data_IF_730398018294
#
_entry.id   IF_730398018294
#
_cell.length_a   1.000
_cell.length_b   1.000
_cell.length_c   1.000
_cell.angle_alpha   90.00
_cell.angle_beta   90.00
_cell.angle_gamma   90.00
#
_symmetry.space_group_name_H-M   'P 1'
#
loop_
_entity.id
_entity.type
_entity.pdbx_description
1 polymer ?
#
# COMPACT_ATOMS: atom_id res chain seq x y z
N UNK A 1 -1.11 7.62 6.87
CA UNK A 1 0.65 7.40 6.92
C UNK A 1 1.40 7.46 8.09
N UNK A 2 2.19 6.16 8.89
CA UNK A 2 2.62 7.09 10.49
C UNK A 2 4.07 6.12 10.46
N UNK A 3 5.05 6.14 11.17
CA UNK A 3 6.05 5.98 11.25
C UNK A 3 5.86 4.09 11.70
N UNK A 4 6.04 3.39 11.04
CA UNK A 4 6.26 1.80 11.84
C UNK A 4 7.33 1.46 12.82
N UNK A 5 6.72 0.31 13.12
CA UNK A 5 7.82 -0.04 14.31
C UNK A 5 8.99 -0.41 13.79
N UNK A 6 9.90 -0.54 12.13
CA UNK A 6 10.92 -0.65 11.90
C UNK A 6 11.58 0.99 11.07
N UNK A 7 10.56 1.86 11.92
CA UNK A 7 11.18 3.38 10.85
C UNK A 7 10.53 3.86 10.18
N UNK A 8 10.21 3.16 8.92
CA UNK A 8 9.48 3.65 7.59
C UNK A 8 7.54 3.94 7.60
N UNK A 9 7.33 4.90 6.89
CA UNK A 9 6.40 5.32 6.57
C UNK A 9 5.28 4.27 6.26
N UNK A 10 4.06 4.05 6.96
CA UNK A 10 3.63 2.65 6.61
C UNK A 10 1.68 3.05 7.00
N UNK A 11 1.05 2.38 6.51
CA UNK A 11 -0.69 2.33 6.14
C UNK A 11 -1.04 0.64 6.44
N UNK A 12 -2.00 0.93 6.92
CA UNK A 12 -2.71 -1.21 7.47
C UNK A 12 -3.49 -1.05 6.39
N UNK A 13 -4.11 -1.81 5.41
CA UNK A 13 -5.10 -2.18 4.62
C UNK A 13 -5.44 -3.81 4.91
N UNK A 14 -6.89 -4.18 5.27
CA UNK A 14 -7.51 -5.47 5.26
C UNK A 14 -8.69 -5.40 4.39
N UNK A 15 -8.34 -5.70 3.03
CA UNK A 15 -9.02 -5.44 1.73
C UNK A 15 -10.46 -6.90 1.97
N UNK A 16 -11.11 -6.62 1.83
CA UNK A 16 -12.59 -7.58 2.03
C UNK A 16 -13.02 -8.16 0.77
N UNK A 17 -13.03 -9.02 0.04
CA UNK A 17 -13.54 -9.37 -1.04
C UNK A 17 -15.10 -9.38 -1.66
N UNK A 18 -15.54 -8.92 -2.43
CA UNK A 18 -17.03 -9.09 -2.68
C UNK A 18 -17.49 -9.33 -3.80
N UNK A 19 -18.39 -9.70 -5.09
CA UNK A 19 -18.91 -10.47 -6.10
C UNK A 19 -18.02 -9.41 -7.49
N UNK A 20 -17.76 -8.19 -7.20
CA UNK A 20 -17.35 -7.71 -8.15
C UNK A 20 -15.93 -7.53 -8.44
N UNK A 21 -15.06 -8.05 -7.16
CA UNK A 21 -13.69 -8.00 -6.67
C UNK A 21 -13.30 -9.52 -5.49
N UNK A 22 -13.54 -10.77 -6.09
CA UNK A 22 -13.27 -11.98 -5.39
C UNK A 22 -12.08 -12.08 -5.01
N UNK A 23 -10.81 -11.13 -5.29
CA UNK A 23 -9.94 -11.57 -5.06
C UNK A 23 -9.12 -10.21 -4.07
N UNK A 24 -8.51 -10.67 -3.07
CA UNK A 24 -8.27 -9.91 -2.11
C UNK A 24 -7.53 -10.19 -0.77
N UNK A 25 -7.14 -9.67 0.15
CA UNK A 25 -5.93 -9.87 0.87
C UNK A 25 -5.93 -11.69 2.04
N UNK A 26 -6.82 -12.31 1.29
CA UNK A 26 -6.97 -13.84 2.29
C UNK A 26 -7.26 -13.86 3.60
N UNK A 27 -7.91 -12.45 3.80
CA UNK A 27 -8.43 -12.39 5.07
C UNK A 27 -7.45 -12.12 6.18
N UNK A 28 -6.08 -11.47 5.69
CA UNK A 28 -5.09 -10.73 6.30
C UNK A 28 -5.20 -9.30 6.22
N UNK A 29 -4.33 -8.57 7.70
CA UNK A 29 -3.77 -7.39 7.52
C UNK A 29 -2.62 -7.32 6.70
N UNK A 30 -2.71 -6.06 6.08
CA UNK A 30 -1.30 -5.90 4.81
C UNK A 30 -1.09 -4.78 6.11
N UNK A 31 0.54 -4.64 5.99
CA UNK A 31 1.48 -3.56 6.18
C UNK A 31 1.94 -3.04 5.05
N UNK A 32 1.40 -1.91 4.23
CA UNK A 32 1.92 -0.90 3.11
C UNK A 32 3.62 -0.21 4.02
N UNK A 33 4.47 -0.53 2.99
CA UNK A 33 5.53 0.36 3.26
C UNK A 33 5.53 1.14 1.92
N UNK A 34 5.39 2.89 2.29
CA UNK A 34 5.81 3.65 1.40
C UNK A 34 6.64 3.83 0.21
N UNK A 35 6.76 3.71 -1.06
CA UNK A 35 7.87 3.57 -1.72
C UNK A 35 8.60 4.31 -1.47
N UNK A 36 10.11 3.97 -1.89
CA UNK A 36 11.22 5.54 -1.76
C UNK A 36 10.99 6.47 -2.85
N UNK A 37 11.60 7.75 -2.48
CA UNK A 37 11.33 9.04 -3.00
C UNK A 37 11.76 8.83 -4.46
N UNK A 38 12.83 7.97 -4.89
CA UNK A 38 12.76 7.75 -6.76
C UNK A 38 11.81 7.31 -7.07
N UNK A 39 11.27 6.52 -6.44
CA UNK A 39 10.04 5.47 -7.08
C UNK A 39 9.44 6.29 -7.27
N UNK A 40 8.46 7.08 -6.50
CA UNK A 40 7.40 7.71 -6.18
C UNK A 40 7.68 8.93 -7.29
N UNK A 41 8.83 9.69 -7.44
CA UNK A 41 8.96 10.28 -8.54
C UNK A 41 8.93 10.38 -9.88
N UNK A 42 9.55 8.77 -10.34
CA UNK A 42 9.90 8.32 -11.52
C UNK A 42 7.88 8.50 -12.14
N UNK A 43 6.98 8.16 -10.89
CA UNK A 43 5.76 7.71 -11.25
C UNK A 43 4.76 8.77 -11.21
N UNK A 44 4.93 9.89 -10.64
CA UNK A 44 4.67 11.39 -10.66
C UNK A 44 4.91 12.00 -12.26
N UNK A 45 6.36 11.74 -12.57
CA UNK A 45 6.34 11.89 -14.17
C UNK A 45 6.26 11.43 -15.28
N UNK A 46 5.48 10.18 -15.09
CA UNK A 46 4.50 9.41 -16.11
C UNK A 46 2.92 9.53 -15.91
N UNK A 47 2.57 10.35 -15.01
CA UNK A 47 1.39 10.61 -14.98
C UNK A 47 0.97 11.97 -15.75
N UNK A 48 -0.07 11.69 -16.61
CA UNK A 48 -0.79 12.64 -17.63
C UNK A 48 -1.14 13.66 -17.04
#
# INVERSE_FOLDING_TARGET
IRKGAAGFDICFMHPKANDEFPIAGEGVLIEMVQAPPEVIQAFEAMAI
#
